data_IF_046333819457
#
_entry.id   IF_046333819457
#
_cell.length_a   1.000
_cell.length_b   1.000
_cell.length_c   1.000
_cell.angle_alpha   90.00
_cell.angle_beta   90.00
_cell.angle_gamma   90.00
#
_symmetry.space_group_name_H-M   'P 1'
#
loop_
_entity.id
_entity.type
_entity.pdbx_description
1 polymer ?
#
# COMPACT_ATOMS: atom_id res chain seq x y z
N UNK A 1 39.86 21.82 -4.30
CA UNK A 1 39.55 22.68 -2.47
C UNK A 1 37.86 22.45 -2.46
N UNK A 2 37.34 23.85 -3.34
CA UNK A 2 36.06 24.24 -3.12
C UNK A 2 34.85 22.51 -3.70
N UNK A 3 35.39 21.65 -4.68
CA UNK A 3 34.51 20.67 -4.86
C UNK A 3 34.56 19.64 -3.78
N UNK A 4 35.47 19.59 -3.21
CA UNK A 4 35.33 18.26 -2.28
C UNK A 4 34.57 19.15 -0.79
N UNK A 5 34.67 20.40 -0.51
CA UNK A 5 33.97 20.96 0.23
C UNK A 5 32.15 20.82 0.43
N UNK A 6 31.59 20.90 -1.19
CA UNK A 6 30.23 20.92 -1.64
C UNK A 6 29.98 19.19 -1.66
N UNK A 7 30.91 18.54 -2.03
CA UNK A 7 30.39 16.83 -1.76
C UNK A 7 30.35 16.66 -0.30
N UNK A 8 31.53 17.05 0.54
CA UNK A 8 31.16 16.80 2.00
C UNK A 8 30.15 17.33 2.95
N UNK A 9 29.26 18.54 1.87
CA UNK A 9 28.45 19.06 2.68
C UNK A 9 27.27 18.17 2.37
N UNK A 10 26.69 18.17 1.07
CA UNK A 10 25.72 17.17 0.54
C UNK A 10 26.00 15.41 1.04
N UNK A 11 27.31 15.15 1.58
CA UNK A 11 27.14 14.09 2.17
C UNK A 11 26.90 13.83 3.53
N UNK A 12 26.90 14.56 4.30
CA UNK A 12 26.50 15.14 5.60
C UNK A 12 25.26 15.44 6.20
N UNK A 13 24.50 16.20 4.84
CA UNK A 13 23.14 16.58 4.61
C UNK A 13 22.07 15.36 4.69
N UNK A 14 22.85 14.50 3.18
CA UNK A 14 22.44 13.31 3.28
C UNK A 14 22.12 12.31 4.19
N UNK A 15 23.34 11.99 4.66
CA UNK A 15 23.59 10.93 6.16
C UNK A 15 22.92 11.39 7.16
N UNK A 16 23.69 12.12 7.76
CA UNK A 16 23.28 12.61 9.35
C UNK A 16 21.88 13.63 8.72
N UNK A 17 21.46 13.72 8.06
CA UNK A 17 20.20 14.85 8.45
C UNK A 17 18.81 14.13 7.92
N UNK A 18 18.69 13.61 6.54
CA UNK A 18 17.88 12.58 5.37
C UNK A 18 17.67 11.18 6.19
N UNK A 19 18.47 10.40 5.85
CA UNK A 19 18.78 9.10 6.50
C UNK A 19 18.22 9.19 7.69
N UNK A 20 19.10 9.78 9.05
CA UNK A 20 19.34 9.50 10.10
C UNK A 20 17.52 10.04 10.77
N UNK A 21 17.26 11.32 10.28
CA UNK A 21 15.96 11.94 10.53
C UNK A 21 14.62 11.73 10.10
N UNK A 22 14.84 11.83 8.82
CA UNK A 22 13.71 11.24 7.89
C UNK A 22 13.78 9.95 7.92
N UNK A 23 14.14 9.22 7.43
CA UNK A 23 14.15 7.95 6.32
C UNK A 23 14.19 6.77 8.18
N UNK A 24 14.90 6.96 9.43
CA UNK A 24 15.35 6.29 9.82
C UNK A 24 14.26 5.88 10.48
N UNK A 25 12.90 6.34 10.88
CA UNK A 25 11.46 5.83 10.82
C UNK A 25 10.88 5.20 9.81
N UNK A 26 11.09 5.16 8.26
CA UNK A 26 10.03 4.28 7.74
C UNK A 26 10.22 3.34 7.69
N UNK A 27 11.04 2.57 8.33
CA UNK A 27 11.17 0.88 8.44
C UNK A 27 9.96 0.87 9.53
N UNK A 28 9.78 1.95 10.09
CA UNK A 28 8.81 1.53 11.69
C UNK A 28 7.14 1.43 11.05
N UNK A 29 7.13 2.52 10.27
CA UNK A 29 6.08 2.71 9.65
C UNK A 29 5.07 1.61 9.23
N UNK A 30 5.42 0.04 8.83
CA UNK A 30 5.24 -0.93 8.04
C UNK A 30 5.32 -2.10 8.54
N UNK A 31 6.35 -2.06 10.11
CA UNK A 31 7.01 -2.76 10.80
C UNK A 31 5.35 -3.79 10.76
N UNK A 32 5.75 -4.97 10.54
CA UNK A 32 4.59 -6.13 11.17
C UNK A 32 4.06 -5.65 12.86
N UNK A 33 4.54 -5.40 13.37
CA UNK A 33 4.90 -4.81 15.13
C UNK A 33 3.20 -3.65 15.11
N UNK A 34 3.41 -2.68 14.09
CA UNK A 34 2.89 -1.85 14.07
C UNK A 34 1.60 -2.38 13.32
N UNK A 35 1.30 -2.87 12.44
CA UNK A 35 0.17 -3.60 11.57
C UNK A 35 -0.58 -4.92 12.66
N UNK A 36 0.42 -5.36 13.46
CA UNK A 36 -0.28 -6.12 14.37
C UNK A 36 -1.32 -5.21 15.50
N UNK A 37 -0.76 -4.26 16.17
CA UNK A 37 -1.31 -3.45 16.58
C UNK A 37 -2.39 -2.31 16.42
N UNK A 38 -2.76 -2.47 14.94
CA UNK A 38 -4.18 -2.06 14.37
C UNK A 38 -5.27 -1.71 15.01
N UNK A 39 -5.95 -1.27 15.40
CA UNK A 39 -7.77 -1.90 15.83
C UNK A 39 -8.45 -2.42 14.66
N UNK A 40 -9.64 -3.10 14.56
CA UNK A 40 -10.37 -3.85 13.55
C UNK A 40 -10.61 -2.24 13.37
N UNK A 41 -11.24 -1.07 13.64
CA UNK A 41 -11.64 -0.20 13.00
C UNK A 41 -10.41 0.95 12.01
N UNK A 42 -9.32 0.53 12.52
CA UNK A 42 -8.12 0.95 11.15
C UNK A 42 -7.81 0.37 10.59
N UNK A 43 -7.81 -0.93 10.95
CA UNK A 43 -8.15 -2.22 9.87
C UNK A 43 -9.15 -2.09 8.75
N UNK A 44 -9.70 -1.76 9.01
CA UNK A 44 -11.56 -1.96 8.25
C UNK A 44 -11.09 -0.23 7.43
N UNK A 45 -10.91 0.76 7.77
CA UNK A 45 -10.38 1.82 7.53
C UNK A 45 -9.25 1.99 6.10
N UNK A 46 -8.17 1.40 6.48
CA UNK A 46 -7.23 0.88 5.37
C UNK A 46 -7.47 -0.20 4.74
N UNK A 47 -7.95 -1.10 4.63
CA UNK A 47 -8.16 -2.08 3.73
C UNK A 47 -9.49 -2.34 2.77
N UNK A 48 -10.59 -0.92 3.71
CA UNK A 48 -11.62 -0.50 2.85
C UNK A 48 -11.44 -0.34 1.59
N UNK A 49 -12.27 -0.95 0.10
CA UNK A 49 -12.13 -0.82 -1.08
C UNK A 49 -13.28 1.21 -1.33
N UNK A 50 -12.66 1.49 -2.44
CA UNK A 50 -13.56 2.64 -2.55
C UNK A 50 -14.96 2.32 -2.90
N UNK A 51 -15.85 3.00 -2.47
CA UNK A 51 -17.39 2.71 -3.05
C UNK A 51 -17.42 2.23 -4.07
N UNK A 52 -16.96 2.89 -5.28
CA UNK A 52 -17.26 2.71 -6.82
C UNK A 52 -16.47 1.62 -7.26
N UNK A 53 -15.28 1.02 -6.73
CA UNK A 53 -14.57 -0.21 -6.54
C UNK A 53 -15.34 -1.50 -6.04
N UNK A 54 -16.36 -0.85 -4.67
CA UNK A 54 -17.08 -2.02 -4.13
C UNK A 54 -18.23 -2.38 -5.17
N UNK A 55 -18.99 -1.61 -5.23
CA UNK A 55 -20.07 -1.72 -6.47
C UNK A 55 -19.97 -2.24 -8.17
N UNK A 56 -18.53 -1.65 -8.80
CA UNK A 56 -18.03 -2.60 -9.83
C UNK A 56 -17.43 -3.88 -9.79
N UNK A 57 -17.48 -4.55 -8.39
CA UNK A 57 -17.02 -5.74 -8.03
C UNK A 57 -18.01 -6.66 -7.98
N UNK A 58 -19.04 -5.95 -7.22
CA UNK A 58 -20.54 -6.80 -6.72
C UNK A 58 -21.00 -6.98 -8.41
N UNK A 59 -20.86 -6.15 -9.74
CA UNK A 59 -21.76 -6.23 -10.65
C UNK A 59 -21.08 -7.34 -11.02
N UNK A 60 -19.24 -7.47 -11.47
CA UNK A 60 -18.76 -8.18 -12.14
C UNK A 60 -18.98 -9.25 -11.59
N UNK A 61 -19.21 -10.09 -10.58
CA UNK A 61 -19.45 -10.96 -9.78
C UNK A 61 -20.82 -11.47 -9.95
N UNK A 62 -21.93 -10.76 -10.76
CA UNK A 62 -22.90 -11.13 -10.69
C UNK A 62 -23.06 -11.49 -12.38
N UNK A 63 -22.26 -11.21 -12.99
CA UNK A 63 -22.14 -11.36 -13.98
C UNK A 63 -21.17 -12.75 -14.84
N UNK A 64 -20.10 -12.89 -13.90
CA UNK A 64 -19.22 -13.72 -13.87
C UNK A 64 -20.70 -15.01 -13.41
N UNK A 65 -21.29 -15.21 -12.56
CA UNK A 65 -21.91 -15.81 -11.93
C UNK A 65 -22.81 -16.35 -12.97
N UNK A 66 -23.66 -15.49 -13.58
CA UNK A 66 -24.90 -15.81 -14.87
C UNK A 66 -23.74 -16.65 -16.02
N UNK A 67 -22.57 -15.88 -16.56
CA UNK A 67 -21.80 -16.72 -17.30
C UNK A 67 -21.56 -18.10 -17.26
N UNK A 68 -21.32 -18.52 -15.88
CA UNK A 68 -21.17 -19.61 -15.64
C UNK A 68 -22.33 -20.23 -15.41
N UNK A 69 -23.27 -19.95 -15.06
CA UNK A 69 -24.71 -20.67 -15.07
C UNK A 69 -25.14 -21.28 -16.62
N UNK A 70 -25.30 -19.92 -17.58
CA UNK A 70 -25.41 -20.20 -18.95
C UNK A 70 -24.28 -21.32 -19.26
N UNK A 71 -22.74 -21.08 -19.57
CA UNK A 71 -21.99 -22.62 -19.67
C UNK A 71 -22.33 -23.71 -19.46
N UNK A 72 -22.41 -24.00 -17.99
CA UNK A 72 -23.19 -24.91 -17.34
C UNK A 72 -24.63 -25.51 -18.06
N UNK A 73 -25.05 -24.61 -18.41
CA UNK A 73 -27.06 -25.30 -18.78
C UNK A 73 -26.20 -25.40 -20.40
N UNK A 74 -25.11 -24.64 -21.26
CA UNK A 74 -24.92 -25.42 -22.26
C UNK A 74 -24.20 -26.69 -22.77
N UNK A 75 -23.91 -27.22 -21.48
CA UNK A 75 -22.98 -28.25 -21.55
C UNK A 75 -23.94 -29.50 -21.45
N UNK A 76 -25.18 -29.12 -20.61
CA UNK A 76 -26.00 -30.15 -20.91
C UNK A 76 -26.59 -30.71 -22.59
#
# INVERSE_FOLDING_TARGET
MLRILGLTLIYNVCKQVIERHILRHLPDIFSPRIVAMYTDDELERIAMERPGVVEKRKQLRVQLANLKAGLEDLRK
#
